data_IF_920777639507
#
_entry.id   IF_920777639507
#
_cell.length_a   1.000
_cell.length_b   1.000
_cell.length_c   1.000
_cell.angle_alpha   90.00
_cell.angle_beta   90.00
_cell.angle_gamma   90.00
#
_symmetry.space_group_name_H-M   'P 1'
#
loop_
_entity.id
_entity.type
_entity.pdbx_description
1 polymer ?
#
# COMPACT_ATOMS: atom_id res chain seq x y z
N UNK A 1 -20.66 14.83 21.92
CA UNK A 1 -19.08 14.16 22.68
C UNK A 1 -18.63 13.65 21.55
N UNK A 2 -17.28 14.05 20.98
CA UNK A 2 -16.68 13.29 19.35
C UNK A 2 -16.05 12.30 19.61
N UNK A 3 -16.13 11.05 19.42
CA UNK A 3 -15.51 9.80 19.53
C UNK A 3 -14.57 9.61 18.68
N UNK A 4 -13.13 8.91 19.39
CA UNK A 4 -12.45 8.57 18.46
C UNK A 4 -12.70 7.83 17.15
N UNK A 5 -11.92 7.85 16.24
CA UNK A 5 -11.50 7.22 15.26
C UNK A 5 -11.43 5.92 15.63
N UNK A 6 -11.90 5.00 14.36
CA UNK A 6 -11.33 3.30 14.81
C UNK A 6 -10.24 3.54 14.23
N UNK A 7 -10.18 1.86 14.91
CA UNK A 7 -8.81 1.52 14.33
C UNK A 7 -8.53 1.16 12.91
N UNK A 8 -9.31 0.69 12.11
CA UNK A 8 -9.12 1.06 10.55
C UNK A 8 -8.92 2.24 10.06
N UNK A 9 -9.91 3.16 10.79
CA UNK A 9 -9.68 4.85 10.12
C UNK A 9 -8.28 5.10 10.54
N UNK A 10 -7.70 4.72 11.72
CA UNK A 10 -6.47 5.27 12.05
C UNK A 10 -5.48 4.73 11.40
N UNK A 11 -5.53 3.24 10.92
CA UNK A 11 -4.47 2.71 10.62
C UNK A 11 -4.54 3.52 8.51
N UNK A 12 -5.65 3.14 8.20
CA UNK A 12 -5.70 3.61 6.80
C UNK A 12 -5.43 4.87 6.58
N UNK A 13 -5.80 5.76 7.53
CA UNK A 13 -5.41 7.25 7.57
C UNK A 13 -3.53 6.94 7.17
N UNK A 14 -3.12 6.50 8.19
CA UNK A 14 -1.70 6.33 8.36
C UNK A 14 -1.16 5.76 6.59
N UNK A 15 -1.93 5.54 5.94
CA UNK A 15 -1.71 4.76 4.77
C UNK A 15 -1.76 6.00 4.16
N UNK A 16 -3.12 6.64 3.86
CA UNK A 16 -3.10 7.62 3.06
C UNK A 16 -2.23 8.95 3.33
N UNK A 17 -2.28 9.12 4.57
CA UNK A 17 -0.79 9.88 4.62
C UNK A 17 0.55 9.68 3.97
N UNK A 18 0.91 8.47 4.09
CA UNK A 18 2.02 8.10 3.36
C UNK A 18 1.72 8.31 1.94
N UNK A 19 0.84 7.73 1.41
CA UNK A 19 0.61 8.27 0.23
C UNK A 19 0.95 9.50 -0.31
N UNK A 20 0.95 10.49 0.31
CA UNK A 20 0.92 12.25 -0.19
C UNK A 20 2.28 12.29 0.15
N UNK A 21 3.51 11.41 0.17
CA UNK A 21 4.67 11.26 -0.31
C UNK A 21 4.83 11.05 -1.51
N UNK A 22 4.08 10.25 -2.29
CA UNK A 22 4.23 9.40 -3.75
C UNK A 22 4.53 10.78 -4.51
N UNK A 23 5.02 10.87 -5.81
CA UNK A 23 5.71 12.18 -6.61
C UNK A 23 4.71 11.44 -7.85
N UNK A 24 3.87 10.18 -7.56
CA UNK A 24 3.44 9.46 -8.81
C UNK A 24 2.19 10.83 -9.71
N UNK A 25 2.16 11.06 -10.51
CA UNK A 25 1.41 12.29 -11.01
C UNK A 25 0.42 11.34 -11.35
N UNK A 26 0.30 10.39 -11.19
CA UNK A 26 -1.36 8.60 -11.61
C UNK A 26 -2.26 8.62 -10.29
N UNK A 27 -1.14 7.74 -9.91
CA UNK A 27 -1.98 7.16 -8.72
C UNK A 27 -1.27 7.21 -7.50
N UNK A 28 -1.07 7.83 -6.61
CA UNK A 28 -0.42 7.94 -5.30
C UNK A 28 -1.07 6.34 -4.45
N UNK A 29 -0.32 5.60 -3.94
CA UNK A 29 -0.70 4.21 -3.15
C UNK A 29 -0.29 4.27 -1.99
N UNK A 30 -0.41 4.45 -0.60
CA UNK A 30 0.12 4.29 0.56
C UNK A 30 -0.35 2.51 1.38
N UNK A 31 0.68 2.22 2.05
CA UNK A 31 0.67 1.42 3.15
C UNK A 31 1.28 1.32 4.46
N UNK A 32 0.18 0.71 5.51
CA UNK A 32 0.55 0.72 6.91
C UNK A 32 0.49 -0.97 7.57
N UNK A 33 1.32 -0.82 8.17
CA UNK A 33 1.77 -2.27 8.81
C UNK A 33 1.78 -2.62 9.87
N UNK A 34 0.47 -3.34 10.51
CA UNK A 34 0.05 -3.05 11.82
C UNK A 34 0.40 -4.22 12.40
N UNK A 35 1.25 -4.35 13.93
CA UNK A 35 1.10 -5.84 14.55
C UNK A 35 -0.30 -5.96 15.45
N UNK A 36 -0.17 -7.34 15.91
CA UNK A 36 -1.11 -7.74 16.63
C UNK A 36 -1.09 -7.46 17.82
N UNK A 37 -0.43 -6.34 18.12
CA UNK A 37 -0.51 -5.35 19.61
C UNK A 37 -1.52 -4.22 18.95
N UNK A 38 -1.67 -3.78 17.70
CA UNK A 38 -2.11 -2.40 17.51
C UNK A 38 -0.83 -1.21 17.10
N UNK A 39 0.16 -1.67 16.86
CA UNK A 39 0.94 -1.17 16.28
C UNK A 39 1.86 -0.51 15.17
N UNK A 40 2.02 0.54 14.71
CA UNK A 40 2.41 0.75 13.32
C UNK A 40 4.08 -0.22 13.38
N UNK A 41 4.33 -0.51 12.26
CA UNK A 41 5.47 -1.58 12.02
C UNK A 41 6.43 -1.20 11.06
N UNK A 42 5.57 -0.59 10.06
CA UNK A 42 5.99 -0.22 8.37
C UNK A 42 5.23 0.46 7.77
N UNK A 43 5.80 1.39 7.24
CA UNK A 43 5.07 2.53 6.25
C UNK A 43 5.61 2.53 4.93
N UNK A 44 4.66 2.82 4.12
CA UNK A 44 5.38 2.87 2.64
C UNK A 44 4.24 3.60 1.47
N UNK A 45 5.29 4.12 0.26
CA UNK A 45 4.15 4.83 -0.35
C UNK A 45 5.14 4.00 -1.60
N UNK A 46 4.31 4.25 -3.18
CA UNK A 46 5.17 4.50 -3.71
C UNK A 46 6.25 5.17 -5.20
N UNK A 47 7.20 4.73 -5.36
CA UNK A 47 8.45 5.47 -5.25
C UNK A 47 9.41 4.65 -6.13
N UNK A 48 10.69 5.24 -6.90
CA UNK A 48 11.22 4.65 -7.46
C UNK A 48 12.48 4.44 -6.46
N UNK A 49 13.34 3.48 -6.66
CA UNK A 49 14.43 2.91 -5.88
C UNK A 49 14.98 4.22 -5.48
N UNK A 50 16.01 3.53 -4.11
CA UNK A 50 17.05 5.02 -3.41
C UNK A 50 18.26 4.98 -4.96
N UNK A 51 18.30 6.42 -4.89
CA UNK A 51 19.50 6.64 -5.87
C UNK A 51 18.99 6.75 -7.16
N UNK A 52 18.15 6.37 -7.07
CA UNK A 52 17.13 6.97 -8.63
C UNK A 52 16.29 7.72 -8.74
N UNK A 53 16.64 9.06 -9.22
CA UNK A 53 16.08 10.71 -8.79
C UNK A 53 14.74 10.49 -9.68
N UNK A 54 13.59 11.44 -9.08
CA UNK A 54 12.52 11.29 -9.35
C UNK A 54 12.41 11.74 -10.84
N UNK A 55 13.24 12.88 -10.84
CA UNK A 55 13.29 13.45 -12.27
C UNK A 55 13.97 12.93 -13.37
N UNK A 56 14.77 11.85 -12.96
CA UNK A 56 15.80 11.02 -14.57
C UNK A 56 14.64 9.83 -14.79
N UNK A 57 13.71 9.40 -13.86
CA UNK A 57 13.09 8.24 -14.62
C UNK A 57 11.79 8.49 -14.79
N UNK A 58 11.39 7.96 -16.11
CA UNK A 58 9.84 8.03 -16.25
C UNK A 58 8.48 7.43 -15.25
N UNK A 59 7.70 8.72 -15.14
CA UNK A 59 6.43 8.53 -14.83
C UNK A 59 4.99 7.95 -15.52
N UNK A 60 5.63 8.13 -16.97
CA UNK A 60 4.64 7.57 -17.73
C UNK A 60 3.91 6.27 -17.73
N UNK A 61 2.68 6.20 -17.98
CA UNK A 61 1.60 4.31 -18.23
C UNK A 61 2.00 4.07 -19.60
N UNK A 62 2.36 4.87 -20.40
CA UNK A 62 2.31 4.56 -21.88
C UNK A 62 3.42 4.94 -22.74
N UNK A 63 3.52 3.84 -23.57
CA UNK A 63 4.76 3.65 -24.44
C UNK A 63 5.51 2.37 -24.25
N UNK A 64 7.05 2.54 -24.63
CA UNK A 64 8.14 1.37 -24.34
C UNK A 64 8.41 1.08 -23.29
N UNK A 65 8.54 0.10 -22.64
CA UNK A 65 8.42 -0.88 -21.46
C UNK A 65 9.13 0.06 -20.29
N UNK A 66 10.26 0.63 -21.14
CA UNK A 66 11.64 0.98 -20.81
C UNK A 66 11.40 2.61 -20.58
N UNK A 67 10.41 3.13 -21.19
CA UNK A 67 10.08 4.81 -21.20
C UNK A 67 9.01 4.56 -20.07
N UNK A 68 8.45 3.92 -19.08
CA UNK A 68 7.07 3.69 -18.36
C UNK A 68 7.71 3.45 -16.97
N UNK A 69 6.99 4.20 -16.28
CA UNK A 69 7.40 3.86 -15.01
C UNK A 69 7.12 2.63 -14.43
N UNK A 70 6.81 1.66 -15.18
CA UNK A 70 6.30 0.08 -14.92
C UNK A 70 7.92 -0.90 -14.32
N UNK A 71 8.74 -0.76 -15.05
CA UNK A 71 9.72 -1.60 -14.58
C UNK A 71 10.74 -0.91 -13.26
N UNK A 72 10.12 0.25 -13.00
CA UNK A 72 11.44 0.90 -11.71
C UNK A 72 10.43 1.13 -10.65
N UNK A 73 9.10 1.39 -11.18
CA UNK A 73 8.68 1.94 -9.16
C UNK A 73 8.38 0.74 -7.96
N UNK A 74 8.88 1.00 -7.13
CA UNK A 74 8.70 -0.15 -5.93
C UNK A 74 7.19 0.87 -5.56
N UNK A 75 5.73 -0.54 -5.30
CA UNK A 75 4.86 -0.24 -4.80
C UNK A 75 5.08 0.22 -3.18
N UNK A 76 3.72 0.44 -2.59
CA UNK A 76 3.37 0.92 -2.05
C UNK A 76 3.79 -0.46 -0.26
N UNK A 77 3.40 -1.02 -0.75
CA UNK A 77 3.41 -2.63 -0.16
C UNK A 77 4.70 -2.95 -0.09
N UNK A 78 5.60 -3.36 -0.80
CA UNK A 78 6.68 -3.94 -0.66
C UNK A 78 7.64 -2.83 -0.51
N UNK A 79 7.29 -1.33 -0.05
CA UNK A 79 7.98 -0.26 0.01
C UNK A 79 7.62 -0.42 1.83
N UNK A 80 6.20 -1.15 2.51
CA UNK A 80 6.25 -1.21 3.99
C UNK A 80 6.99 -2.50 4.07
N UNK A 81 7.14 -3.31 3.55
CA UNK A 81 7.57 -4.09 4.07
C UNK A 81 8.89 -4.42 4.14
N UNK A 82 10.00 -3.66 3.65
CA UNK A 82 11.27 -3.47 3.52
C UNK A 82 11.43 -2.21 4.01
N UNK A 83 11.16 -1.52 4.66
CA UNK A 83 11.23 -0.50 5.26
C UNK A 83 11.12 -0.73 7.46
N UNK A 84 10.04 -1.81 7.03
CA UNK A 84 10.24 -2.59 8.65
C UNK A 84 11.80 -3.80 9.18
N UNK A 85 11.78 -3.23 9.96
CA UNK A 85 12.92 -3.73 10.75
C UNK A 85 12.96 -5.16 11.27
N UNK A 86 11.31 -5.31 11.70
CA UNK A 86 11.13 -6.73 12.65
C UNK A 86 10.00 -7.33 11.55
N UNK A 87 10.17 -8.69 12.45
CA UNK A 87 9.23 -9.64 12.01
C UNK A 87 7.54 -9.50 11.59
N UNK A 88 7.61 -9.85 10.35
CA UNK A 88 5.93 -8.84 10.65
C UNK A 88 4.90 -10.35 10.20
N UNK A 89 5.26 -11.44 10.60
CA UNK A 89 4.17 -12.38 10.93
C UNK A 89 3.07 -12.30 11.74
N UNK A 90 1.68 -12.50 11.26
CA UNK A 90 0.21 -12.25 11.95
C UNK A 90 -0.06 -10.54 11.98
N UNK A 91 0.97 -10.11 11.36
CA UNK A 91 0.69 -8.84 11.19
C UNK A 91 -0.54 -8.41 10.08
N UNK A 92 -1.24 -7.08 9.92
CA UNK A 92 -2.02 -6.61 9.41
C UNK A 92 -1.97 -5.65 8.18
N UNK A 93 -2.17 -5.50 6.87
CA UNK A 93 -1.38 -4.43 5.95
C UNK A 93 -3.05 -3.53 6.03
N UNK A 94 -3.17 -2.58 5.35
CA UNK A 94 -3.73 -1.37 5.41
C UNK A 94 -3.08 -1.02 4.32
N UNK A 95 -3.92 -0.75 3.08
CA UNK A 95 -3.41 -0.68 1.28
C UNK A 95 -4.95 0.40 1.08
N UNK A 96 -4.32 1.66 0.09
CA UNK A 96 -5.81 2.21 -0.42
C UNK A 96 -5.86 1.55 -1.62
N UNK A 97 -5.36 0.84 -2.58
CA UNK A 97 -5.91 0.00 -3.46
C UNK A 97 -5.15 -1.57 -3.22
N UNK A 98 -6.05 -2.47 -3.97
CA UNK A 98 -5.77 -3.48 -3.52
C UNK A 98 -4.46 -4.36 -4.34
N UNK A 99 -3.82 -5.03 -3.60
CA UNK A 99 -2.35 -4.96 -3.92
C UNK A 99 -2.09 -5.85 -5.21
N UNK A 100 -1.35 -5.57 -6.06
CA UNK A 100 -1.17 -6.35 -7.34
C UNK A 100 0.26 -7.83 -7.08
N UNK A 101 -0.43 -8.85 -7.79
CA UNK A 101 0.14 -9.86 -7.74
C UNK A 101 1.66 -10.03 -7.11
N UNK A 102 2.32 -8.94 -8.26
CA UNK A 102 3.51 -8.94 -7.10
C UNK A 102 3.74 -8.64 -5.68
N UNK A 103 2.91 -7.47 -5.52
CA UNK A 103 2.86 -7.17 -4.13
C UNK A 103 2.42 -8.15 -3.40
N UNK A 104 1.17 -9.14 -3.72
CA UNK A 104 0.69 -10.45 -3.05
C UNK A 104 1.44 -11.65 -2.99
N UNK A 105 2.67 -11.46 -3.42
CA UNK A 105 3.22 -12.74 -3.32
C UNK A 105 4.28 -12.02 -1.79
N UNK A 106 4.67 -10.99 -2.21
CA UNK A 106 5.83 -10.79 -0.93
C UNK A 106 5.13 -10.22 0.14
N UNK A 107 3.17 -9.99 0.01
CA UNK A 107 2.89 -9.84 1.44
C UNK A 107 2.86 -11.22 1.88
N UNK A 108 2.65 -12.20 1.43
CA UNK A 108 2.34 -13.75 1.50
C UNK A 108 3.26 -14.30 2.57
N UNK A 109 4.77 -14.14 1.43
CA UNK A 109 6.40 -14.71 2.01
C UNK A 109 6.31 -14.20 3.50
N UNK A 110 6.54 -12.24 3.52
CA UNK A 110 6.61 -11.78 4.84
C UNK A 110 5.96 -12.29 5.93
N UNK A 111 4.64 -13.44 6.00
CA UNK A 111 3.91 -14.05 6.87
C UNK A 111 2.77 -12.72 7.47
N UNK A 112 1.80 -12.19 6.36
CA UNK A 112 0.88 -10.54 6.75
C UNK A 112 -0.42 -11.81 6.60
N UNK A 113 -0.95 -11.79 7.71
CA UNK A 113 -2.39 -12.52 8.21
C UNK A 113 -3.66 -11.72 7.50
N UNK A 114 -3.61 -10.57 6.95
CA UNK A 114 -4.47 -9.64 6.92
C UNK A 114 -4.42 -8.40 6.08
N UNK A 115 -5.21 -8.27 4.60
CA UNK A 115 -5.02 -7.22 3.90
C UNK A 115 -6.45 -6.87 4.09
N UNK A 116 -6.68 -5.35 4.75
CA UNK A 116 -7.90 -4.41 4.35
C UNK A 116 -7.57 -2.88 3.64
N UNK A 117 -8.62 -3.29 2.84
CA UNK A 117 -7.88 -2.74 0.84
C UNK A 117 -9.31 -1.62 1.07
N UNK A 118 -9.54 -0.12 0.38
CA UNK A 118 -10.42 0.50 -0.39
C UNK A 118 -11.00 0.38 -1.39
N UNK A 119 -9.94 0.58 -1.76
CA UNK A 119 -10.17 0.50 -3.27
C UNK A 119 -9.79 -0.99 -4.22
N UNK A 120 -10.47 -1.64 -5.30
CA UNK A 120 -10.66 -2.77 -6.07
C UNK A 120 -10.57 -2.62 -7.52
N UNK A 121 -10.77 -0.92 -7.93
CA UNK A 121 -10.93 -0.58 -9.43
C UNK A 121 -10.03 -1.84 -10.15
N UNK A 122 -9.49 -2.56 -9.93
CA UNK A 122 -8.95 -3.67 -11.12
C UNK A 122 -9.58 -5.12 -11.29
N UNK A 123 -10.27 -5.08 -10.10
CA UNK A 123 -10.72 -5.97 -9.96
C UNK A 123 -11.46 -6.96 -11.33
N UNK A 124 -11.35 -8.32 -11.31
CA UNK A 124 -11.79 -8.76 -12.99
C UNK A 124 -10.52 -9.25 -14.05
N UNK A 125 -9.21 -8.34 -13.23
CA UNK A 125 -8.04 -8.38 -14.70
C UNK A 125 -7.00 -9.45 -13.79
N UNK A 126 -6.32 -10.06 -14.66
CA UNK A 126 -5.50 -11.27 -14.51
C UNK A 126 -4.67 -11.13 -13.37
N UNK A 127 -3.53 -10.10 -12.87
CA UNK A 127 -3.29 -9.72 -11.90
C UNK A 127 -4.01 -9.82 -11.25
N UNK A 128 -4.70 -9.12 -10.38
CA UNK A 128 -6.22 -9.41 -9.68
C UNK A 128 -6.25 -10.35 -9.12
N UNK A 129 -6.65 -11.22 -10.23
CA UNK A 129 -7.06 -13.01 -9.95
C UNK A 129 -6.09 -13.29 -9.57
N UNK A 130 -4.82 -13.41 -9.82
CA UNK A 130 -4.01 -14.02 -9.50
C UNK A 130 -3.64 -13.86 -8.17
N UNK A 131 -3.69 -12.17 -8.03
CA UNK A 131 -3.80 -12.14 -6.28
C UNK A 131 -4.88 -12.59 -5.38
N UNK A 132 -6.01 -12.79 -5.88
CA UNK A 132 -7.11 -13.22 -4.91
C UNK A 132 -6.79 -14.48 -4.82
N UNK A 133 -6.57 -15.19 -6.04
CA UNK A 133 -6.09 -16.67 -5.62
C UNK A 133 -5.00 -17.21 -4.61
N UNK A 134 -4.21 -16.47 -4.71
CA UNK A 134 -2.77 -16.69 -3.80
C UNK A 134 -2.74 -16.10 -2.03
N UNK A 135 -3.76 -15.30 -1.98
CA UNK A 135 -4.27 -15.06 -0.80
C UNK A 135 -5.25 -16.07 -0.29
N UNK A 136 -6.43 -16.35 -1.06
CA UNK A 136 -7.08 -17.28 -0.48
C UNK A 136 -6.39 -18.71 -0.45
N UNK A 137 -5.61 -19.60 -0.88
CA UNK A 137 -5.01 -20.70 -1.16
C UNK A 137 -3.56 -20.37 0.34
N UNK A 138 -3.20 -19.33 0.54
CA UNK A 138 -2.05 -19.07 1.80
C UNK A 138 -2.81 -18.41 2.96
N UNK A 139 -4.49 -18.41 3.05
CA UNK A 139 -5.67 -18.17 4.21
C UNK A 139 -5.13 -16.67 4.71
N UNK A 140 -4.73 -16.02 3.95
CA UNK A 140 -4.74 -14.57 3.78
C UNK A 140 -5.83 -14.00 4.14
N UNK A 141 -6.66 -13.05 5.04
CA UNK A 141 -7.77 -12.86 5.50
C UNK A 141 -8.00 -11.37 4.48
N UNK A 142 -8.58 -11.25 4.05
CA UNK A 142 -9.37 -10.01 2.93
C UNK A 142 -10.31 -9.03 3.28
N UNK A 143 -10.22 -8.16 3.76
CA UNK A 143 -11.25 -7.05 4.58
C UNK A 143 -11.33 -5.69 3.57
N UNK A 144 -11.97 -5.24 2.77
CA UNK A 144 -12.65 -4.36 2.08
C UNK A 144 -13.57 -3.34 2.98
N UNK A 145 -13.02 -2.44 3.15
CA UNK A 145 -13.78 -1.36 3.97
C UNK A 145 -14.70 -0.76 3.22
N UNK A 146 -16.30 -0.44 3.53
CA UNK A 146 -17.38 0.09 2.78
C UNK A 146 -16.86 1.47 2.81
N UNK A 147 -16.05 2.26 2.67
CA UNK A 147 -15.24 3.69 2.86
C UNK A 147 -14.39 4.21 2.11
N UNK A 148 -13.72 4.68 2.02
CA UNK A 148 -12.58 5.58 1.79
C UNK A 148 -12.40 7.10 2.79
N UNK A 149 -11.24 6.28 2.81
CA UNK A 149 -10.76 7.58 4.19
C UNK A 149 -10.38 8.79 3.28
N UNK A 150 -10.47 9.89 3.83
CA UNK A 150 -9.56 11.39 3.23
C UNK A 150 -8.68 12.00 4.13
N UNK A 151 -7.42 12.39 4.12
CA UNK A 151 -6.73 12.85 5.18
C UNK A 151 -6.22 13.66 4.71
N UNK A 152 -6.71 15.35 5.14
CA UNK A 152 -6.08 16.38 4.78
C UNK A 152 -4.83 17.02 5.68
N UNK A 153 -3.88 17.77 5.09
CA UNK A 153 -3.14 18.99 5.87
C UNK A 153 -2.62 19.75 5.92
N UNK A 154 -2.84 20.92 6.98
CA UNK A 154 -2.87 22.31 6.79
C UNK A 154 -1.97 23.02 7.94
N UNK A 155 -0.88 23.85 7.32
CA UNK A 155 -0.16 24.78 7.85
C UNK A 155 -0.44 25.83 8.70
N UNK A 156 -0.21 25.85 9.74
CA UNK A 156 -0.64 27.23 10.46
C UNK A 156 0.29 28.07 10.41
N UNK A 157 0.01 29.59 10.32
CA UNK A 157 1.05 29.93 10.17
C UNK A 157 1.42 30.83 12.09
N UNK A 158 2.75 30.92 12.49
CA UNK A 158 2.12 31.32 13.78
C UNK A 158 3.09 33.01 14.45
#
# INVERSE_FOLDING_TARGET
MDKQISWDQYFMGMAHLSAKRSKDPNTRVGACIVNPQKRVVGLGYNGFPYGCEDEEFPWDRDGEFLETKYPYVVHAELNAILNSIQDLHGCTLYVSLFPCNECAKAIIQAGISCVVYESDKYDGTEGNIASKRMFHEAGVKLVQLPYEIDVETKISER
#
